data_IF_879387992852
#
_entry.id   IF_879387992852
#
_cell.length_a   1.000
_cell.length_b   1.000
_cell.length_c   1.000
_cell.angle_alpha   90.00
_cell.angle_beta   90.00
_cell.angle_gamma   90.00
#
_symmetry.space_group_name_H-M   'P 1'
#
loop_
_entity.id
_entity.type
_entity.pdbx_description
1 polymer ?
#
# COMPACT_ATOMS: atom_id res chain seq x y z
N UNK A 1 -4.48 24.51 8.27
CA UNK A 1 -3.41 24.39 8.57
C UNK A 1 -3.02 23.07 9.23
N UNK A 2 -2.91 21.72 9.14
CA UNK A 2 -2.12 20.82 10.07
C UNK A 2 -0.82 21.03 10.70
N UNK A 3 -1.04 21.56 11.61
CA UNK A 3 0.52 21.95 12.12
C UNK A 3 1.20 20.28 12.12
N UNK A 4 2.53 19.96 11.61
CA UNK A 4 2.90 18.84 11.84
C UNK A 4 3.79 19.04 13.31
N UNK A 5 3.39 17.95 14.12
CA UNK A 5 4.41 17.83 15.48
C UNK A 5 5.98 18.07 15.23
N UNK A 6 6.30 19.19 15.79
CA UNK A 6 7.40 19.30 15.90
C UNK A 6 7.96 18.75 17.37
N UNK A 7 9.02 17.92 15.91
CA UNK A 7 9.82 16.66 16.86
C UNK A 7 10.56 17.18 18.35
N UNK A 8 10.05 16.82 19.61
CA UNK A 8 10.80 17.02 20.57
C UNK A 8 12.25 17.77 20.49
N UNK A 9 12.75 19.14 20.47
CA UNK A 9 13.85 19.82 20.22
C UNK A 9 14.62 19.24 21.20
N UNK A 10 15.66 18.23 21.44
CA UNK A 10 16.05 17.85 22.20
C UNK A 10 18.02 18.73 22.08
N UNK A 11 18.58 18.73 23.10
CA UNK A 11 19.51 19.32 23.55
C UNK A 11 20.60 19.05 22.55
N UNK A 12 21.49 19.91 22.66
CA UNK A 12 22.52 19.40 21.02
C UNK A 12 23.26 18.71 21.47
N UNK A 13 23.78 18.48 23.10
CA UNK A 13 24.63 17.45 23.64
C UNK A 13 24.41 16.09 23.33
N UNK A 14 22.80 15.48 23.48
CA UNK A 14 22.26 14.63 23.38
C UNK A 14 22.54 14.58 22.16
N UNK A 15 22.14 15.12 20.84
CA UNK A 15 22.28 14.65 19.54
C UNK A 15 23.63 14.23 18.77
N UNK A 16 24.75 15.06 19.68
CA UNK A 16 26.25 14.41 19.76
C UNK A 16 25.95 13.16 20.46
N UNK A 17 25.68 12.81 21.21
CA UNK A 17 25.68 11.34 21.77
C UNK A 17 25.13 10.35 20.92
N UNK A 18 24.07 10.53 20.52
CA UNK A 18 23.36 9.68 19.34
C UNK A 18 23.97 9.67 17.93
N UNK A 19 24.75 10.41 17.76
CA UNK A 19 25.38 10.62 15.98
C UNK A 19 26.53 9.95 16.46
N UNK A 20 27.43 9.92 17.81
CA UNK A 20 28.19 8.95 18.37
C UNK A 20 28.04 7.56 18.20
N UNK A 21 26.95 7.20 19.01
CA UNK A 21 26.26 6.33 18.81
C UNK A 21 26.07 5.70 17.77
N UNK A 22 26.04 5.86 16.47
CA UNK A 22 25.43 5.78 15.35
C UNK A 22 23.83 5.56 15.30
N UNK A 23 22.57 6.42 16.16
CA UNK A 23 21.32 6.12 16.48
C UNK A 23 20.79 7.55 15.53
N UNK A 24 19.85 7.53 14.58
CA UNK A 24 19.10 8.43 14.32
C UNK A 24 18.35 9.45 14.73
N UNK A 25 18.52 10.78 14.75
CA UNK A 25 17.47 11.37 15.14
C UNK A 25 16.23 11.41 15.59
N UNK A 26 15.29 10.52 14.36
CA UNK A 26 14.44 10.00 14.22
C UNK A 26 13.97 8.88 15.14
N UNK A 27 14.99 7.81 15.51
CA UNK A 27 15.24 6.63 16.40
C UNK A 27 15.12 7.12 17.82
N UNK A 28 15.49 8.68 18.05
CA UNK A 28 15.80 9.02 19.47
C UNK A 28 14.18 9.62 19.85
N UNK A 29 13.31 10.31 19.09
CA UNK A 29 12.75 10.76 18.49
C UNK A 29 11.13 9.90 19.26
N UNK A 30 11.69 8.92 18.65
CA UNK A 30 10.27 7.92 18.55
C UNK A 30 10.62 7.26 19.99
N UNK A 31 11.39 6.84 20.17
CA UNK A 31 11.64 6.20 21.50
C UNK A 31 11.41 7.47 22.48
N UNK A 32 11.59 8.48 22.80
CA UNK A 32 10.56 9.50 23.51
C UNK A 32 9.14 9.53 23.22
N UNK A 33 8.79 9.42 22.42
CA UNK A 33 7.60 9.07 22.41
C UNK A 33 6.49 8.15 23.12
N UNK A 34 7.79 7.13 22.98
CA UNK A 34 7.42 5.70 23.74
C UNK A 34 7.63 5.86 25.36
N UNK A 35 8.06 7.26 26.05
CA UNK A 35 8.01 7.52 27.19
C UNK A 35 9.29 6.73 27.45
N UNK A 36 10.55 6.58 26.82
CA UNK A 36 11.78 6.39 27.55
C UNK A 36 12.40 7.63 28.01
N UNK A 37 13.25 7.95 28.70
CA UNK A 37 14.20 8.41 29.31
C UNK A 37 15.26 8.94 27.96
N UNK A 38 16.16 10.00 28.19
CA UNK A 38 16.62 10.44 27.34
C UNK A 38 17.97 10.04 27.16
N UNK A 39 18.75 9.86 28.18
CA UNK A 39 19.55 9.30 28.29
C UNK A 39 19.96 7.69 27.65
N UNK A 40 18.86 7.15 28.32
CA UNK A 40 18.31 5.41 27.62
C UNK A 40 18.03 5.38 26.38
N UNK A 41 17.08 6.72 25.74
CA UNK A 41 17.21 6.89 23.98
C UNK A 41 18.61 7.27 23.05
N UNK A 42 19.55 7.73 23.70
CA UNK A 42 20.39 7.64 22.73
C UNK A 42 22.08 7.01 23.35
N UNK A 43 21.47 6.01 24.08
CA UNK A 43 23.07 4.96 24.37
C UNK A 43 22.05 3.79 23.80
N UNK A 44 21.39 3.32 23.70
CA UNK A 44 20.54 2.27 23.53
C UNK A 44 20.92 1.62 22.13
N UNK A 45 21.58 0.50 21.49
CA UNK A 45 21.82 0.71 20.10
C UNK A 45 20.84 0.09 19.63
N UNK A 46 20.16 0.58 17.94
CA UNK A 46 18.59 -0.10 17.61
C UNK A 46 18.92 -1.25 17.16
N UNK A 47 18.04 -2.15 17.06
CA UNK A 47 17.71 -3.54 16.65
C UNK A 47 17.91 -3.90 15.59
N UNK A 48 18.92 -4.02 14.92
CA UNK A 48 19.09 -4.88 13.68
C UNK A 48 17.67 -4.95 13.41
N UNK A 49 17.00 -4.54 12.26
CA UNK A 49 15.96 -5.20 11.26
C UNK A 49 16.29 -6.37 11.18
N UNK A 50 17.45 -6.73 10.68
CA UNK A 50 17.63 -7.88 9.98
C UNK A 50 17.46 -9.22 11.02
N UNK A 51 17.99 -9.39 12.06
CA UNK A 51 17.37 -10.76 12.83
C UNK A 51 15.82 -10.70 12.89
N UNK A 52 15.17 -9.65 13.33
CA UNK A 52 13.52 -9.85 13.53
C UNK A 52 12.89 -10.77 12.32
N UNK A 53 13.43 -10.04 11.03
CA UNK A 53 12.60 -10.57 9.69
C UNK A 53 13.34 -12.04 9.75
N UNK A 54 14.62 -12.20 10.03
CA UNK A 54 15.32 -13.46 9.71
C UNK A 54 14.19 -14.38 10.72
N UNK A 55 14.25 -14.30 12.32
CA UNK A 55 13.60 -14.96 13.28
C UNK A 55 12.44 -14.66 12.59
N UNK A 56 11.56 -13.78 12.47
CA UNK A 56 10.25 -13.89 11.80
C UNK A 56 10.20 -15.06 10.26
N UNK A 57 10.84 -15.47 9.56
CA UNK A 57 11.21 -16.29 8.64
C UNK A 57 11.00 -17.47 8.99
N UNK A 58 12.18 -17.71 10.22
CA UNK A 58 12.39 -18.58 10.84
C UNK A 58 11.26 -18.85 11.82
N UNK A 59 10.33 -18.83 12.18
CA UNK A 59 9.23 -19.15 13.30
C UNK A 59 7.70 -19.10 12.17
N UNK A 60 7.96 -18.89 10.50
CA UNK A 60 7.27 -18.99 9.84
C UNK A 60 5.84 -17.97 9.32
N UNK A 61 5.90 -17.14 10.64
CA UNK A 61 4.87 -15.76 10.48
C UNK A 61 5.40 -15.14 9.17
N UNK A 62 6.15 -14.91 8.33
CA UNK A 62 6.83 -14.40 6.76
C UNK A 62 6.21 -15.79 6.18
N UNK A 63 5.29 -15.84 5.37
CA UNK A 63 5.03 -16.86 4.37
C UNK A 63 5.71 -16.21 2.90
N UNK A 64 6.18 -17.12 2.07
CA UNK A 64 7.38 -16.64 1.16
C UNK A 64 6.63 -15.91 -0.15
N UNK A 65 7.23 -15.73 -1.06
CA UNK A 65 6.44 -14.25 -1.57
C UNK A 65 5.99 -14.97 -2.87
N UNK A 66 6.29 -16.31 -2.77
CA UNK A 66 5.58 -17.38 -3.78
C UNK A 66 3.74 -17.40 -4.63
N UNK A 67 3.25 -16.50 -3.10
CA UNK A 67 1.73 -16.26 -3.39
C UNK A 67 2.11 -15.62 -4.66
N UNK A 68 1.33 -16.32 -6.19
CA UNK A 68 1.07 -15.27 -7.16
C UNK A 68 0.40 -14.29 -6.98
N UNK A 69 0.73 -12.84 -7.17
CA UNK A 69 -0.37 -11.50 -7.08
C UNK A 69 -1.60 -11.52 -7.69
N UNK A 70 -2.47 -11.73 -7.40
CA UNK A 70 -3.92 -11.59 -8.09
C UNK A 70 -3.48 -10.09 -8.66
N UNK A 71 -3.62 -9.77 -9.86
CA UNK A 71 -3.68 -8.96 -10.26
C UNK A 71 -5.02 -8.12 -10.26
N UNK A 72 -5.38 -6.70 -9.03
CA UNK A 72 -6.57 -6.14 -8.84
C UNK A 72 -7.25 -6.43 -10.07
N UNK A 73 -8.40 -6.72 -10.44
CA UNK A 73 -9.40 -6.97 -11.29
C UNK A 73 -9.34 -4.79 -11.23
N UNK A 74 -9.23 -4.59 -13.43
CA UNK A 74 -9.29 -3.43 -13.09
C UNK A 74 -10.53 -2.65 -12.84
N UNK A 75 -10.73 -1.85 -11.96
CA UNK A 75 -12.07 -0.99 -11.57
C UNK A 75 -12.42 -0.13 -12.74
N UNK A 76 -13.29 -0.71 -13.22
CA UNK A 76 -13.41 0.37 -14.25
C UNK A 76 -14.36 1.34 -13.16
N UNK A 77 -14.32 2.52 -13.95
CA UNK A 77 -14.77 3.96 -13.65
C UNK A 77 -16.06 4.16 -14.36
N UNK A 78 -17.15 4.61 -14.11
CA UNK A 78 -18.02 5.08 -15.42
C UNK A 78 -18.51 6.09 -14.73
N UNK A 79 -19.32 7.62 -15.21
CA UNK A 79 -20.08 8.63 -14.70
C UNK A 79 -21.53 8.10 -13.65
N UNK A 80 -21.20 8.81 -12.77
CA UNK A 80 -22.48 8.40 -11.32
C UNK A 80 -24.27 8.45 -12.11
N UNK A 81 -23.90 9.58 -13.07
CA UNK A 81 -25.44 9.74 -13.59
C UNK A 81 -26.05 8.41 -14.52
N UNK A 82 -24.80 7.74 -15.15
CA UNK A 82 -25.36 6.50 -15.83
C UNK A 82 -25.73 4.43 -14.58
N UNK A 83 -25.10 5.10 -13.44
CA UNK A 83 -25.80 4.05 -12.82
C UNK A 83 -26.98 3.39 -12.83
N UNK A 84 -28.22 4.35 -12.93
CA UNK A 84 -29.28 4.08 -13.16
C UNK A 84 -29.47 3.26 -14.63
N UNK A 85 -29.05 3.44 -15.42
CA UNK A 85 -29.26 3.00 -16.73
C UNK A 85 -28.46 1.73 -16.91
N UNK A 86 -27.20 1.65 -16.27
CA UNK A 86 -26.35 0.45 -16.00
C UNK A 86 -27.14 -0.29 -15.41
N UNK A 87 -27.80 -0.54 -14.22
CA UNK A 87 -28.51 -1.34 -12.98
C UNK A 87 -29.46 -1.94 -14.26
N UNK A 88 -30.36 -1.37 -14.76
CA UNK A 88 -31.75 -1.60 -15.36
C UNK A 88 -31.29 -2.25 -16.60
N UNK A 89 -30.38 -2.18 -17.05
CA UNK A 89 -29.54 -2.83 -18.53
C UNK A 89 -28.74 -4.40 -18.11
N UNK A 90 -28.21 -4.38 -17.01
CA UNK A 90 -27.47 -5.49 -15.54
C UNK A 90 -28.90 -6.62 -15.12
N UNK A 91 -29.96 -6.08 -14.72
CA UNK A 91 -31.29 -6.45 -14.32
C UNK A 91 -31.94 -7.46 -15.42
N UNK A 92 -32.39 -6.62 -16.82
CA UNK A 92 -32.68 -7.22 -17.87
C UNK A 92 -32.09 -8.29 -18.57
N UNK A 93 -30.37 -8.02 -18.32
CA UNK A 93 -29.66 -9.36 -19.11
C UNK A 93 -29.71 -10.25 -18.63
N UNK A 94 -29.94 -9.99 -17.37
CA UNK A 94 -29.75 -11.30 -15.90
C UNK A 94 -28.26 -12.02 -15.81
N UNK A 95 -27.51 -11.08 -16.20
CA UNK A 95 -25.96 -11.57 -16.13
C UNK A 95 -25.33 -11.22 -15.11
N UNK A 96 -23.88 -11.79 -14.86
CA UNK A 96 -23.28 -10.99 -14.04
C UNK A 96 -22.67 -9.67 -14.41
N UNK A 97 -22.55 -9.11 -13.54
CA UNK A 97 -21.83 -7.46 -13.66
C UNK A 97 -20.69 -7.61 -14.81
N UNK A 98 -19.60 -8.93 -14.33
CA UNK A 98 -18.67 -8.60 -15.30
C UNK A 98 -19.02 -9.42 -16.55
N UNK A 99 -19.84 -10.42 -16.62
CA UNK A 99 -20.17 -10.57 -17.96
C UNK A 99 -20.64 -9.93 -18.73
N UNK A 100 -21.56 -8.72 -18.24
CA UNK A 100 -22.24 -7.77 -19.10
C UNK A 100 -21.21 -6.71 -19.28
N UNK A 101 -20.08 -6.37 -18.45
CA UNK A 101 -19.18 -5.86 -19.32
C UNK A 101 -18.55 -5.83 -20.06
N UNK A 102 -18.00 -7.40 -19.82
CA UNK A 102 -17.04 -7.90 -20.93
C UNK A 102 -18.09 -7.86 -22.39
N UNK A 103 -18.89 -8.55 -22.58
CA UNK A 103 -19.96 -8.85 -23.61
C UNK A 103 -20.33 -7.16 -24.23
N UNK A 104 -20.52 -6.42 -23.57
CA UNK A 104 -20.75 -5.10 -23.95
C UNK A 104 -19.20 -4.08 -24.73
N UNK A 105 -17.78 -4.25 -23.98
CA UNK A 105 -16.53 -4.04 -24.69
C UNK A 105 -16.35 -4.67 -25.50
N UNK A 106 -16.78 -6.43 -26.16
CA UNK A 106 -16.46 -6.90 -27.01
C UNK A 106 -17.65 -6.73 -28.32
N UNK A 107 -18.46 -6.21 -28.14
CA UNK A 107 -19.70 -5.40 -28.93
C UNK A 107 -19.36 -4.36 -29.78
N UNK A 108 -18.95 -3.29 -28.60
CA UNK A 108 -18.20 -2.33 -29.30
C UNK A 108 -17.20 -2.43 -29.33
N UNK A 109 -15.95 -2.96 -29.25
CA UNK A 109 -14.50 -3.10 -30.22
C UNK A 109 -14.98 -4.23 -31.23
N UNK A 110 -15.85 -5.12 -31.47
CA UNK A 110 -16.33 -5.17 -33.03
C UNK A 110 -17.22 -3.99 -33.72
N UNK A 111 -17.65 -3.48 -33.15
CA UNK A 111 -18.10 -2.08 -34.31
C UNK A 111 -16.88 -1.60 -34.25
N UNK A 112 -15.98 -1.07 -33.31
CA UNK A 112 -15.44 -0.57 -34.10
C UNK A 112 -13.69 -0.87 -34.96
N UNK A 113 -13.59 -2.14 -35.05
CA UNK A 113 -12.62 -2.51 -35.12
C UNK A 113 -13.26 -3.97 -36.04
N UNK A 114 -13.76 -3.49 -37.49
CA UNK A 114 -14.42 -4.59 -38.25
C UNK A 114 -13.33 -6.28 -38.57
N UNK A 115 -13.93 -7.20 -38.34
CA UNK A 115 -12.87 -8.25 -38.09
C UNK A 115 -11.80 -7.97 -39.30
N UNK A 116 -11.25 -7.89 -40.03
CA UNK A 116 -10.26 -7.99 -41.50
C UNK A 116 -9.08 -8.02 -40.72
N UNK A 117 -9.16 -7.65 -39.24
CA UNK A 117 -7.53 -7.47 -38.43
C UNK A 117 -7.29 -8.68 -37.40
N UNK A 118 -8.17 -10.09 -37.92
CA UNK A 118 -8.65 -10.92 -36.30
C UNK A 118 -8.23 -12.14 -37.37
N UNK A 119 -8.12 -12.09 -38.23
CA UNK A 119 -7.90 -13.51 -39.18
C UNK A 119 -5.67 -13.49 -39.31
N UNK A 120 -5.43 -13.70 -38.44
CA UNK A 120 -4.20 -14.58 -38.90
C UNK A 120 -3.92 -16.14 -38.76
#
# INVERSE_FOLDING_TARGET
MMKRKTSKVIPEEYREIAIANNISLQTVYSRLDRQWDLDKAVSTPPLRKTYIHEAKREDGWVVPRDRPRMKKAMGVYFYQDLEPLFLEALQDSGLSCSEFIAQALEGYLLKLWKPSKLTK
#
